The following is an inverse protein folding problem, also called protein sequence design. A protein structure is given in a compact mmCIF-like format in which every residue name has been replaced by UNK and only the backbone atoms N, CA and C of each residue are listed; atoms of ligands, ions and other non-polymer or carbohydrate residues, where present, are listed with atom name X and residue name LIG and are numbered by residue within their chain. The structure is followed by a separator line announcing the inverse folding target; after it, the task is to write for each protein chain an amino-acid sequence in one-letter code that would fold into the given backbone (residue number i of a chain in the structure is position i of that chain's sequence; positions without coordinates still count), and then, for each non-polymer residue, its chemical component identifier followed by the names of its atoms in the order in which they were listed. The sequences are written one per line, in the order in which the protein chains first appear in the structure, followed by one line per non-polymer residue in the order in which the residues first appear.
data_IF_933000210231
#
_entry.id   IF_933000210231
#
_cell.length_a   1.000
_cell.length_b   1.000
_cell.length_c   1.000
_cell.angle_alpha   90.00
_cell.angle_beta   90.00
_cell.angle_gamma   90.00
#
_symmetry.space_group_name_H-M   'P 1'
#
loop_
_entity.id
_entity.type
_entity.pdbx_description
1 polymer ?
#
# COMPACT_ATOMS: atom_id res chain seq x y z
N UNK A 1 2.93 6.06 -0.96
CA UNK A 1 3.15 4.42 -2.23
C UNK A 1 2.82 4.79 -4.04
N UNK A 2 1.96 5.26 -4.14
CA UNK A 2 1.46 5.32 -5.58
C UNK A 2 2.62 6.44 -6.22
N UNK A 3 2.89 7.47 -5.67
CA UNK A 3 3.52 8.45 -5.98
C UNK A 3 4.97 7.37 -6.13
N UNK A 4 5.18 6.91 -5.18
CA UNK A 4 7.08 5.96 -4.85
C UNK A 4 6.67 5.20 -6.62
N UNK A 5 5.75 4.76 -6.49
CA UNK A 5 5.30 3.48 -7.62
C UNK A 5 6.25 4.26 -9.15
N UNK A 6 5.11 5.42 -8.86
CA UNK A 6 5.56 6.11 -10.43
C UNK A 6 6.98 6.52 -10.89
N UNK A 7 7.39 7.40 -9.49
CA UNK A 7 9.08 7.34 -10.13
C UNK A 7 9.59 6.51 -10.25
N UNK A 8 9.15 5.21 -9.65
CA UNK A 8 10.17 4.15 -9.61
C UNK A 8 10.02 3.56 -11.46
N UNK A 9 9.33 4.16 -12.16
CA UNK A 9 8.83 3.64 -13.26
C UNK A 9 7.42 2.82 -13.75
N UNK A 10 6.60 3.02 -13.10
CA UNK A 10 5.85 2.53 -13.37
C UNK A 10 5.03 3.34 -14.40
N UNK A 11 4.30 2.33 -15.47
CA UNK A 11 4.03 3.57 -16.84
C UNK A 11 2.06 4.11 -16.26
N UNK A 12 1.95 3.31 -15.39
CA UNK A 12 0.43 3.08 -15.41
C UNK A 12 -0.14 3.33 -13.42
N UNK A 13 -0.27 4.13 -13.13
CA UNK A 13 -0.34 4.29 -11.27
C UNK A 13 -1.87 4.52 -11.12
N UNK A 14 -2.56 3.42 -10.34
CA UNK A 14 -3.74 4.09 -9.67
C UNK A 14 -3.96 3.68 -8.17
N UNK A 15 -4.14 4.96 -7.84
CA UNK A 15 -4.29 5.49 -6.20
C UNK A 15 -5.76 5.23 -5.54
N UNK A 16 -5.93 4.17 -4.59
CA UNK A 16 -7.38 3.86 -4.40
C UNK A 16 -7.04 4.04 -2.72
N UNK A 17 -8.29 4.97 -2.04
CA UNK A 17 -8.92 5.23 -1.13
C UNK A 17 -10.29 5.41 -0.68
N UNK A 18 -10.75 4.63 -0.29
CA UNK A 18 -12.21 5.19 0.47
C UNK A 18 -12.48 6.83 0.96
N UNK A 19 -11.52 7.01 1.66
CA UNK A 19 -11.06 8.51 2.08
C UNK A 19 -11.07 9.46 0.74
N UNK A 20 -12.07 9.92 0.70
CA UNK A 20 -11.68 11.32 -0.22
C UNK A 20 -10.78 12.63 0.04
N UNK A 21 -10.67 12.95 1.20
CA UNK A 21 -9.35 13.62 1.86
C UNK A 21 -8.09 13.02 1.75
N UNK A 22 -8.21 11.87 1.49
CA UNK A 22 -6.32 10.76 1.35
C UNK A 22 -6.32 10.73 0.03
N UNK A 23 -7.46 11.45 -0.69
CA UNK A 23 -7.44 10.86 -2.20
C UNK A 23 -6.86 12.76 -2.42
N UNK A 24 -7.49 13.45 -2.09
CA UNK A 24 -7.31 14.87 -2.50
C UNK A 24 -5.64 15.41 -2.11
N UNK A 25 -5.58 14.79 -0.70
CA UNK A 25 -3.88 14.80 -0.34
C UNK A 25 -3.05 14.26 -1.34
N UNK A 26 -3.27 13.41 -1.80
CA UNK A 26 -2.60 11.80 -2.87
C UNK A 26 -2.28 13.07 -3.81
N UNK A 27 -3.49 13.85 -4.98
CA UNK A 27 -3.52 14.68 -5.96
C UNK A 27 -2.63 15.21 -5.62
N UNK A 28 -2.75 16.56 -4.40
CA UNK A 28 -1.99 17.74 -4.36
C UNK A 28 -0.14 16.91 -4.16
N UNK A 29 0.22 16.07 -3.38
CA UNK A 29 1.60 15.81 -3.37
C UNK A 29 2.16 14.91 -4.68
N UNK A 30 1.33 14.56 -5.92
CA UNK A 30 1.59 13.87 -6.60
C UNK A 30 2.00 15.38 -7.90
N UNK A 31 1.10 16.33 -7.74
CA UNK A 31 1.40 17.67 -8.34
C UNK A 31 2.56 18.48 -7.92
N UNK A 32 2.65 18.21 -6.55
CA UNK A 32 4.32 18.54 -6.18
C UNK A 32 5.45 17.50 -6.48
N UNK A 33 5.01 16.78 -6.75
CA UNK A 33 6.03 15.72 -7.35
C UNK A 33 6.40 15.49 -8.62
N UNK A 34 5.43 16.32 -9.55
CA UNK A 34 5.13 15.96 -11.09
C UNK A 34 4.87 14.93 -11.45
N UNK A 35 4.31 14.16 -10.97
CA UNK A 35 3.71 12.59 -11.25
C UNK A 35 2.13 12.53 -11.55
N UNK A 36 1.95 11.80 -12.90
CA UNK A 36 0.63 11.74 -12.84
C UNK A 36 0.02 10.37 -12.74
N UNK A 37 -1.20 10.32 -11.61
CA UNK A 37 -1.82 8.94 -10.94
C UNK A 37 -3.47 9.14 -11.66
N UNK A 38 -3.72 7.86 -11.28
CA UNK A 38 -5.32 8.01 -11.15
C UNK A 38 -6.20 7.81 -10.32
N UNK A 39 -7.03 7.79 -9.73
CA UNK A 39 -7.68 7.84 -8.45
C UNK A 39 -9.30 7.12 -8.50
N UNK A 40 -9.20 5.99 -7.61
CA UNK A 40 -10.52 5.52 -7.18
C UNK A 40 -10.80 5.51 -5.83
N UNK A 41 -12.23 5.92 -5.80
CA UNK A 41 -12.59 5.81 -3.93
C UNK A 41 -13.22 4.38 -3.77
N UNK A 42 -12.95 3.52 -4.65
CA UNK A 42 -13.52 2.12 -4.35
C UNK A 42 -13.12 1.09 -5.07
N UNK A 43 -12.51 0.06 -4.35
CA UNK A 43 -11.39 -0.87 -4.70
C UNK A 43 -12.07 -1.61 -6.15
N UNK A 44 -13.07 -2.24 -5.76
CA UNK A 44 -14.08 -3.40 -6.39
C UNK A 44 -14.76 -2.20 -7.54
N UNK A 45 -13.90 -1.40 -8.19
CA UNK A 45 -14.32 -0.51 -9.16
C UNK A 45 -12.77 -1.08 -10.02
N UNK A 46 -11.94 -1.54 -9.39
CA UNK A 46 -10.93 -1.99 -9.82
C UNK A 46 -10.81 -2.68 -11.10
N UNK A 47 -10.21 -2.42 -12.26
CA UNK A 47 -9.67 -3.57 -13.34
C UNK A 47 -8.77 -4.46 -12.71
N UNK A 48 -8.20 -5.06 -13.71
CA UNK A 48 -6.81 -6.28 -13.30
C UNK A 48 -5.73 -5.55 -13.81
N UNK A 49 -4.62 -5.55 -12.55
CA UNK A 49 -3.76 -4.84 -12.67
C UNK A 49 -2.29 -6.38 -12.49
N UNK A 50 -0.83 -5.39 -13.23
CA UNK A 50 -0.03 -6.51 -13.39
C UNK A 50 0.51 -6.57 -11.70
N UNK A 51 0.33 -5.33 -10.51
CA UNK A 51 0.94 -5.28 -9.05
C UNK A 51 0.24 -4.66 -8.53
N UNK A 52 -0.66 -4.96 -7.47
CA UNK A 52 -1.30 -4.67 -6.04
C UNK A 52 -0.33 -4.07 -5.00
N UNK A 53 -0.12 -2.97 -4.62
CA UNK A 53 0.78 -2.82 -3.44
C UNK A 53 -0.13 -2.13 -2.29
N UNK A 54 -0.06 -2.57 -1.35
CA UNK A 54 -1.39 -2.71 0.02
C UNK A 54 -0.36 -2.06 0.79
N UNK A 55 -0.66 -0.76 1.91
CA UNK A 55 0.36 -0.11 2.84
C UNK A 55 -0.33 0.11 3.77
N UNK A 56 -0.08 -0.54 5.16
CA UNK A 56 -0.94 -0.38 6.51
C UNK A 56 -2.13 -0.45 6.49
N UNK A 57 -2.93 -1.47 5.95
CA UNK A 57 -4.03 -1.37 5.76
C UNK A 57 -4.67 -2.68 6.40
N UNK A 58 -3.77 -3.19 7.04
CA UNK A 58 -4.05 -4.44 8.12
C UNK A 58 -4.10 -4.46 9.41
N UNK A 59 -3.80 -2.88 9.83
CA UNK A 59 -4.13 -2.39 11.49
C UNK A 59 -5.41 -2.82 12.02
N UNK A 60 -6.81 -2.42 10.90
CA UNK A 60 -7.92 -3.21 11.40
C UNK A 60 -8.10 -4.64 10.95
N UNK A 61 -8.65 -5.45 12.27
CA UNK A 61 -8.65 -7.02 11.80
C UNK A 61 -9.92 -6.94 10.87
N UNK A 62 -10.77 -6.35 11.20
CA UNK A 62 -12.25 -6.31 10.11
C UNK A 62 -11.47 -5.98 8.31
N UNK A 63 -9.81 -5.50 7.99
CA UNK A 63 -9.68 -5.47 6.83
C UNK A 63 -8.71 -6.80 6.65
N UNK A 64 -8.43 -7.87 7.03
CA UNK A 64 -7.52 -9.12 6.99
C UNK A 64 -8.18 -9.53 5.89
N UNK A 65 -9.73 -9.60 5.77
CA UNK A 65 -10.54 -10.12 4.66
C UNK A 65 -9.41 -9.77 2.86
N UNK A 66 -8.96 -8.58 3.10
CA UNK A 66 -8.67 -8.11 1.94
C UNK A 66 -7.86 -8.82 1.40
N UNK A 67 -6.53 -9.25 1.89
CA UNK A 67 -5.45 -10.14 1.91
C UNK A 67 -6.51 -11.36 0.28
N UNK A 68 -7.38 -11.70 0.27
CA UNK A 68 -8.13 -12.61 -0.24
C UNK A 68 -8.85 -11.74 -1.23
N UNK A 69 -9.30 -10.82 -1.33
CA UNK A 69 -10.28 -9.60 -2.29
C UNK A 69 -9.10 -9.36 -2.99
N UNK A 70 -7.56 -8.70 -2.38
CA UNK A 70 -6.82 -8.27 -3.37
C UNK A 70 -6.52 -9.06 -4.59
N UNK A 71 -6.46 -10.28 -4.31
CA UNK A 71 -5.58 -11.51 -5.47
C UNK A 71 -7.09 -11.75 -6.63
N UNK A 72 -8.37 -10.99 -6.46
CA UNK A 72 -9.11 -10.68 -7.60
C UNK A 72 -9.02 -9.77 -8.40
N UNK A 73 -7.65 -8.85 -8.08
CA UNK A 73 -7.28 -7.74 -8.74
C UNK A 73 -5.95 -8.08 -9.13
N UNK A 74 -4.78 -8.41 -8.86
CA UNK A 74 -4.07 -9.52 -9.37
C UNK A 74 -3.28 -10.18 -8.54
N UNK A 75 -2.58 -11.12 -9.44
CA UNK A 75 -1.76 -12.43 -8.76
C UNK A 75 -0.80 -11.80 -8.12
N UNK A 76 0.11 -10.88 -8.64
CA UNK A 76 1.05 -10.34 -7.70
C UNK A 76 0.79 -9.06 -6.76
N UNK A 77 0.97 -9.04 -5.57
CA UNK A 77 0.18 -8.59 -4.31
C UNK A 77 1.66 -8.19 -3.54
N UNK A 78 1.65 -7.00 -3.11
CA UNK A 78 2.67 -6.96 -1.90
C UNK A 78 2.12 -5.85 -1.08
N UNK A 79 2.65 -6.41 0.24
CA UNK A 79 2.11 -5.71 1.92
C UNK A 79 3.12 -5.39 2.09
N UNK A 80 3.21 -3.75 2.38
CA UNK A 80 4.15 -3.60 3.90
C UNK A 80 2.77 -3.20 4.55
N UNK A 81 3.17 -3.45 5.82
CA UNK A 81 2.85 -3.21 7.24
C UNK A 81 3.67 -2.60 8.76
N UNK A 82 3.53 -2.00 9.08
CA UNK A 82 4.17 -1.10 10.50
C UNK A 82 4.03 -1.86 11.25
N UNK A 83 2.64 -1.79 11.83
CA UNK A 83 1.40 -2.26 12.38
C UNK A 83 1.32 -3.67 12.91
N UNK A 84 0.89 -4.94 11.98
CA UNK A 84 1.09 -5.97 11.93
C UNK A 84 2.48 -6.97 11.86
N UNK A 85 2.98 -7.43 12.92
CA UNK A 85 4.41 -7.80 12.73
C UNK A 85 4.61 -8.71 11.88
N UNK A 86 3.69 -9.81 12.63
CA UNK A 86 3.34 -10.94 12.10
C UNK A 86 1.98 -11.73 11.55
N UNK A 87 1.84 -11.77 10.54
CA UNK A 87 0.46 -12.64 10.00
C UNK A 87 1.15 -13.71 9.48
N UNK A 88 0.51 -15.10 9.04
CA UNK A 88 0.37 -15.88 8.32
C UNK A 88 -0.95 -16.08 7.77
N UNK A 89 -0.90 -16.43 6.48
CA UNK A 89 -2.12 -16.95 5.15
C UNK A 89 -1.14 -17.66 4.41
N UNK A 90 -1.84 -18.37 4.16
CA UNK A 90 -1.48 -19.78 2.60
C UNK A 90 -1.29 -18.94 1.50
N UNK A 91 -1.36 -18.07 1.12
CA UNK A 91 -1.27 -17.49 -0.28
C UNK A 91 -0.40 -16.47 0.38
N UNK A 92 0.50 -15.71 0.82
CA UNK A 92 1.65 -14.93 1.28
C UNK A 92 2.73 -15.19 1.79
N UNK A 93 3.93 -14.68 1.27
CA UNK A 93 4.84 -15.14 2.62
C UNK A 93 5.66 -13.88 2.83
N UNK A 94 6.28 -13.96 3.84
CA UNK A 94 7.26 -12.63 4.46
C UNK A 94 8.20 -12.55 3.85
N UNK A 95 8.65 -11.18 3.09
CA UNK A 95 9.98 -11.18 2.35
C UNK A 95 11.28 -10.80 3.18
N UNK A 96 10.81 -9.74 4.01
CA UNK A 96 11.63 -9.03 4.47
C UNK A 96 11.12 -7.88 5.73
N UNK A 97 11.85 -6.94 6.76
CA UNK A 97 11.98 -6.44 7.50
C UNK A 97 13.00 -5.03 7.64
N UNK A 98 12.48 -3.90 7.08
CA UNK A 98 12.66 -2.70 7.46
C UNK A 98 12.86 -2.15 8.53
N UNK A 99 13.39 -1.37 8.92
CA UNK A 99 13.38 0.07 9.98
C UNK A 99 13.27 1.46 8.72
N UNK A 100 12.35 2.43 9.22
CA UNK A 100 12.18 3.26 8.32
C UNK A 100 11.50 4.66 9.25
N UNK A 101 11.76 6.07 9.25
CA UNK A 101 11.40 6.97 9.79
C UNK A 101 11.07 7.97 8.79
N UNK A 102 10.13 8.77 9.04
CA UNK A 102 9.20 10.20 8.47
C UNK A 102 10.52 10.91 8.04
N UNK A 103 10.41 11.77 7.12
CA UNK A 103 11.40 12.94 7.07
C UNK A 103 10.99 14.10 6.87
N UNK A 104 10.40 14.92 8.04
CA UNK A 104 11.50 15.14 8.91
C UNK A 104 10.75 13.97 10.08
N UNK A 105 11.18 13.78 10.82
CA UNK A 105 11.07 12.59 12.04
C UNK A 105 10.00 13.49 13.12
N UNK A 106 8.93 12.39 12.78
CA UNK A 106 7.66 13.06 13.16
C UNK A 106 7.75 12.49 14.92
N UNK A 107 9.19 11.69 15.50
CA UNK A 107 9.25 11.13 16.86
C UNK A 107 7.54 9.61 16.60
N UNK A 108 8.11 8.96 16.07
CA UNK A 108 6.98 7.70 15.76
C UNK A 108 7.43 7.05 17.16
N UNK A 109 6.60 6.29 17.27
CA UNK A 109 6.73 5.03 18.44
C UNK A 109 7.91 4.30 17.53
N UNK A 110 8.71 3.68 18.27
CA UNK A 110 9.80 2.91 17.33
C UNK A 110 9.11 1.70 17.47
N UNK A 111 8.03 1.23 17.96
CA UNK A 111 7.32 -0.01 17.15
C UNK A 111 7.18 -0.08 15.92
N UNK A 112 6.74 1.63 15.17
CA UNK A 112 5.99 1.62 13.92
C UNK A 112 7.17 1.78 13.04
N UNK A 113 8.27 1.80 13.78
CA UNK A 113 9.60 2.24 12.41
C UNK A 113 9.77 1.12 11.86
N UNK A 114 9.56 -0.43 12.26
CA UNK A 114 9.84 -1.81 11.56
C UNK A 114 8.32 -2.25 10.63
N UNK A 115 8.91 -1.77 9.35
CA UNK A 115 7.47 -2.40 8.22
C UNK A 115 8.45 -3.53 8.08
N UNK A 116 7.20 -4.54 8.09
CA UNK A 116 7.29 -5.86 7.75
C UNK A 116 6.54 -5.66 5.91
N UNK A 117 7.35 -6.58 5.03
CA UNK A 117 6.93 -6.78 3.59
C UNK A 117 6.41 -8.47 3.30
N UNK A 118 5.46 -8.29 2.76
CA UNK A 118 5.03 -9.52 2.72
C UNK A 118 4.41 -9.60 1.12
N UNK A 119 4.99 -10.81 0.32
CA UNK A 119 4.08 -11.16 -1.44
C UNK A 119 3.64 -12.38 -1.33
N UNK A 120 2.64 -12.03 -2.68
CA UNK A 120 1.89 -13.13 -2.93
C UNK A 120 3.06 -14.51 -3.17
N UNK A 121 2.53 -15.76 -2.91
CA UNK A 121 3.54 -16.77 -3.45
C UNK A 121 3.66 -17.37 -4.82
#
# INVERSE_FOLDING_TARGET
VAIAAKMAGAKRVICCDIDKVSLDACRANAELNEVELEYLDDLYKAEQVDVLLAADVLYDQCNRFFLDEFLKFSSEVWVADSRVKNFSHPKYQKLDERSATTWPDLDESKEFRNVSFYKTL
#
